data_IF_830057250161
#
_entry.id   IF_830057250161
#
_cell.length_a   1.000
_cell.length_b   1.000
_cell.length_c   1.000
_cell.angle_alpha   90.00
_cell.angle_beta   90.00
_cell.angle_gamma   90.00
#
_symmetry.space_group_name_H-M   'P 1'
#
loop_
_entity.id
_entity.type
_entity.pdbx_description
1 polymer ?
#
# COMPACT_ATOMS: atom_id res chain seq x y z
N UNK A 1 -4.89 -17.62 -31.13
CA UNK A 1 -5.47 -18.40 -29.84
C UNK A 1 -4.56 -19.12 -28.77
N UNK A 2 -3.26 -19.33 -29.02
CA UNK A 2 -2.21 -20.05 -27.83
C UNK A 2 -1.85 -19.10 -27.04
N UNK A 3 -1.27 -17.95 -27.07
CA UNK A 3 -1.02 -16.93 -26.07
C UNK A 3 -1.83 -16.17 -25.03
N UNK A 4 -3.01 -16.65 -24.96
CA UNK A 4 -3.87 -16.07 -23.86
C UNK A 4 -4.21 -16.95 -22.69
N UNK A 5 -3.98 -18.49 -23.18
CA UNK A 5 -3.97 -19.27 -22.19
C UNK A 5 -2.86 -19.57 -21.49
N UNK A 6 -2.04 -19.49 -21.67
CA UNK A 6 -0.42 -18.90 -20.48
C UNK A 6 -0.71 -18.09 -19.55
N UNK A 7 -1.36 -16.51 -19.75
CA UNK A 7 -1.44 -15.83 -19.13
C UNK A 7 -2.42 -16.34 -17.79
N UNK A 8 -3.81 -16.50 -18.71
CA UNK A 8 -4.64 -17.65 -17.20
C UNK A 8 -4.15 -18.80 -16.55
N UNK A 9 -2.95 -19.28 -16.99
CA UNK A 9 -2.49 -20.24 -16.05
C UNK A 9 -1.66 -19.72 -15.04
N UNK A 10 -0.74 -18.68 -15.60
CA UNK A 10 -0.02 -17.92 -14.65
C UNK A 10 -0.65 -17.33 -13.83
N UNK A 11 -1.81 -16.12 -14.34
CA UNK A 11 -2.78 -15.88 -12.91
C UNK A 11 -3.43 -16.85 -12.14
N UNK A 12 -3.73 -17.87 -12.25
CA UNK A 12 -4.35 -18.95 -11.52
C UNK A 12 -3.52 -19.19 -10.46
N UNK A 13 -2.50 -19.77 -11.16
CA UNK A 13 -0.70 -20.48 -10.09
C UNK A 13 -0.71 -19.59 -9.65
N UNK A 14 -0.39 -17.87 -9.85
CA UNK A 14 -0.24 -16.99 -8.54
C UNK A 14 -0.89 -16.98 -7.52
N UNK A 15 -2.65 -16.99 -7.72
CA UNK A 15 -3.46 -17.11 -6.60
C UNK A 15 -3.35 -18.17 -5.94
N UNK A 16 -2.75 -19.33 -6.33
CA UNK A 16 -2.35 -20.24 -5.01
C UNK A 16 -1.11 -20.19 -4.60
N UNK A 17 -0.28 -19.09 -4.75
CA UNK A 17 1.15 -19.19 -4.08
C UNK A 17 0.81 -18.27 -2.72
N UNK A 18 1.06 -19.49 -1.35
CA UNK A 18 0.69 -19.34 0.12
C UNK A 18 0.94 -17.67 0.33
N UNK A 19 1.61 -16.40 -0.58
CA UNK A 19 1.81 -15.35 0.20
C UNK A 19 0.69 -14.51 0.51
N UNK A 20 -0.31 -14.94 -0.06
CA UNK A 20 -1.81 -14.11 0.87
C UNK A 20 -2.00 -15.00 2.07
N UNK A 21 -1.48 -15.79 2.28
CA UNK A 21 -2.14 -16.67 3.48
C UNK A 21 -1.15 -16.39 4.67
N UNK A 22 0.37 -15.90 4.70
CA UNK A 22 1.58 -15.88 5.50
C UNK A 22 1.06 -14.39 5.96
N UNK A 23 0.24 -13.58 5.52
CA UNK A 23 -0.25 -12.27 6.37
C UNK A 23 -1.48 -12.13 6.33
N UNK A 24 -2.47 -13.16 6.02
CA UNK A 24 -3.73 -13.42 6.97
C UNK A 24 -3.08 -14.08 8.69
N UNK A 25 -3.33 -13.21 9.18
CA UNK A 25 -2.95 -13.89 10.89
C UNK A 25 -4.13 -13.54 11.01
N UNK A 26 -4.62 -15.70 11.45
CA UNK A 26 -6.18 -15.72 11.87
C UNK A 26 -6.34 -14.93 13.36
N UNK A 27 -7.81 -14.18 13.74
CA UNK A 27 -7.36 -13.79 14.50
C UNK A 27 -7.02 -14.12 16.43
N UNK A 28 -6.71 -15.19 16.19
CA UNK A 28 -6.11 -15.83 17.22
C UNK A 28 -4.21 -15.58 17.73
N UNK A 29 -3.78 -15.84 16.28
CA UNK A 29 -2.15 -15.26 16.30
C UNK A 29 -2.01 -13.56 15.97
N UNK A 30 -3.05 -13.12 16.27
CA UNK A 30 -2.94 -11.33 16.71
C UNK A 30 -2.75 -11.41 17.81
N UNK A 31 -3.91 -11.67 18.65
CA UNK A 31 -3.85 -11.73 20.17
C UNK A 31 -2.70 -12.66 20.81
N UNK A 32 -2.06 -13.88 19.91
CA UNK A 32 -1.04 -14.06 20.38
C UNK A 32 0.60 -13.13 20.63
N UNK A 33 0.17 -12.27 19.28
CA UNK A 33 1.40 -11.25 19.34
C UNK A 33 1.45 -10.14 20.06
N UNK A 34 -0.15 -9.92 20.54
CA UNK A 34 0.07 -8.76 21.58
C UNK A 34 0.15 -9.21 22.66
N UNK A 35 -0.12 -10.51 23.28
CA UNK A 35 0.41 -10.65 24.50
C UNK A 35 1.84 -10.97 24.32
N UNK A 36 2.42 -11.87 23.75
CA UNK A 36 4.11 -11.57 23.29
C UNK A 36 4.28 -10.06 23.77
N UNK A 37 3.73 -9.11 22.91
CA UNK A 37 4.32 -7.81 23.47
C UNK A 37 3.78 -7.30 24.67
N UNK A 38 2.81 -7.61 25.33
CA UNK A 38 2.18 -7.13 26.57
C UNK A 38 3.71 -7.84 27.45
N UNK A 39 3.83 -8.83 27.17
CA UNK A 39 4.79 -9.82 27.92
C UNK A 39 6.82 -8.99 27.80
N UNK A 40 6.81 -8.61 26.76
CA UNK A 40 7.98 -7.83 26.63
C UNK A 40 8.21 -6.31 27.25
N UNK A 41 7.20 -6.24 26.98
CA UNK A 41 7.11 -4.77 27.94
C UNK A 41 7.21 -4.55 28.93
N UNK A 42 6.01 -5.23 29.98
CA UNK A 42 6.09 -5.87 31.32
C UNK A 42 7.50 -6.43 31.71
N UNK A 43 8.14 -7.44 31.16
CA UNK A 43 9.50 -7.55 31.45
C UNK A 43 10.55 -6.80 31.12
N UNK A 44 10.38 -5.68 29.91
CA UNK A 44 11.34 -4.54 29.71
C UNK A 44 11.20 -3.63 31.07
N UNK A 45 9.67 -2.92 31.49
CA UNK A 45 9.44 -2.29 32.50
C UNK A 45 10.23 -2.89 33.73
N UNK A 46 9.98 -4.21 34.17
CA UNK A 46 10.73 -4.33 36.05
C UNK A 46 12.31 -4.11 35.67
N UNK A 47 13.01 -4.89 34.34
CA UNK A 47 14.25 -4.22 34.09
C UNK A 47 14.56 -3.02 34.72
N UNK A 48 13.37 -2.14 33.44
CA UNK A 48 13.80 -0.71 33.79
C UNK A 48 13.70 -0.20 35.79
N UNK A 49 12.54 -0.55 35.89
CA UNK A 49 12.34 -0.23 37.56
C UNK A 49 13.76 -0.82 38.54
N UNK A 50 14.09 -2.01 38.15
CA UNK A 50 15.67 -2.73 39.13
C UNK A 50 16.66 -1.63 38.17
N UNK A 51 16.73 -1.28 37.49
CA UNK A 51 17.89 -0.68 36.88
C UNK A 51 18.01 1.13 37.66
N UNK A 52 16.33 1.93 37.83
CA UNK A 52 16.46 3.11 38.32
C UNK A 52 16.54 2.96 39.79
N UNK A 53 16.46 1.84 40.52
CA UNK A 53 16.56 1.28 41.69
C UNK A 53 18.20 1.59 41.60
N UNK A 54 19.29 0.36 41.26
CA UNK A 54 20.37 0.23 41.11
C UNK A 54 21.03 1.55 40.58
N UNK A 55 20.79 2.56 39.99
CA UNK A 55 21.51 4.11 40.24
C UNK A 55 20.91 5.08 41.07
N UNK A 56 20.20 4.89 41.82
CA UNK A 56 19.38 5.65 42.97
C UNK A 56 20.93 5.39 44.11
N UNK A 57 20.72 4.17 44.18
CA UNK A 57 21.89 3.72 45.23
C UNK A 57 23.19 4.23 44.99
N UNK A 58 23.81 3.92 43.47
CA UNK A 58 24.92 4.11 43.13
C UNK A 58 25.04 6.47 42.93
N UNK A 59 24.02 6.78 42.44
CA UNK A 59 23.63 8.16 43.35
C UNK A 59 24.38 8.78 44.20
N UNK A 60 23.35 7.94 45.02
CA UNK A 60 24.22 8.34 46.66
C UNK A 60 25.33 7.46 46.70
N UNK A 61 26.13 7.07 46.26
CA UNK A 61 27.11 6.69 46.86
C UNK A 61 28.31 7.83 45.80
N UNK A 62 28.21 7.97 44.85
CA UNK A 62 29.10 9.11 43.73
C UNK A 62 28.61 10.45 45.24
N UNK A 63 27.65 10.77 45.74
CA UNK A 63 27.36 12.10 46.63
C UNK A 63 28.25 11.88 47.90
N UNK A 64 28.50 10.66 48.35
CA UNK A 64 29.27 10.77 49.93
C UNK A 64 30.47 10.50 49.51
N UNK A 65 31.07 9.39 48.63
CA UNK A 65 32.63 9.75 48.02
C UNK A 65 32.77 11.15 47.66
N UNK A 66 32.08 11.43 47.01
CA UNK A 66 32.59 13.13 46.36
C UNK A 66 32.79 14.15 47.75
N UNK A 67 32.11 13.90 48.77
CA UNK A 67 31.65 14.67 50.34
C UNK A 67 33.05 14.17 50.85
N UNK A 68 33.56 13.18 51.20
CA UNK A 68 34.61 12.46 51.48
C UNK A 68 35.71 12.71 51.20
N UNK A 69 36.16 13.34 49.45
CA UNK A 69 37.17 13.77 48.75
C UNK A 69 37.51 15.37 49.40
N UNK A 70 36.07 15.70 49.25
CA UNK A 70 36.50 17.14 49.90
C UNK A 70 36.61 17.41 51.18
N UNK A 71 36.59 16.41 51.95
CA UNK A 71 36.54 16.79 53.29
C UNK A 71 38.02 16.00 54.09
N UNK A 72 38.70 14.86 52.84
CA UNK A 72 39.74 15.11 53.08
C UNK A 72 40.93 15.43 52.50
N UNK A 73 40.40 16.59 51.72
CA UNK A 73 41.73 17.89 50.86
C UNK A 73 41.59 18.75 52.20
N UNK A 74 39.97 19.03 52.29
CA UNK A 74 40.09 20.38 53.72
C UNK A 74 41.08 19.89 55.11
N UNK A 75 41.09 18.61 54.82
CA UNK A 75 41.94 17.89 56.57
C UNK A 75 43.60 18.20 55.88
N UNK A 76 43.65 18.23 54.91
CA UNK A 76 45.10 18.01 54.16
C UNK A 76 45.69 19.22 54.01
N UNK A 77 44.65 20.46 53.85
CA UNK A 77 45.03 21.86 53.33
C UNK A 77 45.08 22.75 54.95
N UNK A 78 44.09 22.14 55.76
CA UNK A 78 44.49 22.83 56.95
C UNK A 78 45.64 22.51 57.53
N UNK A 79 45.99 21.43 57.88
CA UNK A 79 47.56 21.01 58.01
C UNK A 79 48.72 21.66 57.42
N UNK A 80 48.52 21.53 55.84
CA UNK A 80 49.46 22.80 55.39
C UNK A 80 49.71 23.67 55.92
N UNK A 81 48.30 24.28 55.63
CA UNK A 81 48.70 25.93 55.92
C UNK A 81 48.58 26.41 57.32
N UNK A 82 48.45 25.23 58.51
CA UNK A 82 48.93 25.87 59.61
C UNK A 82 50.18 25.70 60.16
N UNK A 83 50.87 24.11 59.57
CA UNK A 83 52.49 24.48 59.43
C UNK A 83 53.57 25.54 58.76
N UNK A 84 52.61 25.92 57.64
CA UNK A 84 53.16 27.27 56.59
C UNK A 84 53.26 28.11 57.70
N UNK A 85 52.17 28.41 58.14
CA UNK A 85 51.89 29.42 59.21
C UNK A 85 52.91 29.41 60.51
N UNK A 86 52.46 28.73 61.09
CA UNK A 86 53.69 27.75 62.37
C UNK A 86 55.17 28.47 62.06
N UNK A 87 55.72 27.63 60.63
CA UNK A 87 56.79 28.30 60.41
C UNK A 87 57.10 29.13 59.96
N UNK A 88 56.38 30.37 59.32
CA UNK A 88 56.37 31.78 59.20
C UNK A 88 56.43 32.77 60.19
N UNK A 89 55.55 32.23 61.36
CA UNK A 89 55.63 32.48 62.92
C UNK A 89 56.96 32.41 63.32
N UNK A 90 57.78 31.26 63.38
CA UNK A 90 58.79 31.12 63.77
C UNK A 90 59.86 31.61 62.90
N UNK A 91 59.87 31.91 62.17
CA UNK A 91 61.05 32.55 61.50
C UNK A 91 61.37 33.82 61.36
N UNK A 92 59.72 34.64 61.51
CA UNK A 92 59.90 36.01 61.58
C UNK A 92 59.32 36.71 63.11
N UNK A 93 59.11 36.01 63.79
CA UNK A 93 58.37 36.37 65.13
C UNK A 93 57.19 37.70 64.52
N UNK A 94 56.60 37.45 63.83
CA UNK A 94 55.22 38.24 63.65
C UNK A 94 54.43 37.41 63.51
N UNK A 95 53.12 38.10 64.07
CA UNK A 95 51.23 37.54 64.92
C UNK A 95 50.81 36.92 63.22
N UNK A 96 51.48 37.65 62.07
CA UNK A 96 50.87 37.93 60.84
C UNK A 96 50.75 36.73 59.97
N UNK A 97 52.07 36.35 60.27
CA UNK A 97 52.21 34.92 59.82
C UNK A 97 51.44 33.72 60.45
N UNK A 98 51.02 34.14 61.33
CA UNK A 98 50.20 32.96 62.57
C UNK A 98 48.63 33.04 62.07
N UNK A 99 48.23 33.53 61.09
CA UNK A 99 46.74 33.66 60.69
C UNK A 99 46.29 32.29 59.69
N UNK A 100 47.16 31.84 58.81
CA UNK A 100 46.81 30.68 58.24
C UNK A 100 47.04 29.12 59.68
N UNK A 101 47.62 29.14 60.40
CA UNK A 101 47.80 28.72 61.56
C UNK A 101 46.46 28.28 62.12
N UNK A 102 45.89 29.64 62.47
CA UNK A 102 44.78 29.74 63.26
C UNK A 102 43.31 29.25 62.54
N UNK A 103 43.39 29.90 61.18
CA UNK A 103 42.52 29.22 60.34
C UNK A 103 42.12 27.47 59.96
N UNK A 104 43.71 27.30 59.90
CA UNK A 104 43.58 25.77 60.02
C UNK A 104 43.27 25.09 61.37
N UNK A 105 43.89 25.89 62.27
CA UNK A 105 43.57 25.17 63.90
C UNK A 105 41.52 25.06 64.32
N UNK A 106 41.05 25.94 63.57
CA UNK A 106 39.93 26.50 63.67
C UNK A 106 39.05 24.96 62.81
N UNK A 107 39.41 25.03 61.32
CA UNK A 107 38.93 24.06 60.21
C UNK A 107 39.33 22.69 60.80
N UNK A 108 40.03 22.13 61.06
CA UNK A 108 40.59 20.77 61.20
C UNK A 108 39.30 19.88 61.97
N UNK A 109 38.92 20.64 63.07
CA UNK A 109 38.15 19.50 63.78
C UNK A 109 37.13 19.21 63.22
N UNK A 110 36.25 20.77 62.25
CA UNK A 110 34.82 20.45 61.86
C UNK A 110 35.21 19.57 60.68
N UNK A 111 36.18 19.56 60.07
CA UNK A 111 36.17 18.48 58.51
C UNK A 111 36.31 17.00 59.29
N UNK A 112 37.58 16.80 60.30
CA UNK A 112 37.28 15.36 60.49
C UNK A 112 36.02 14.91 61.31
N UNK A 113 35.19 15.86 62.05
CA UNK A 113 33.93 16.03 62.08
C UNK A 113 32.70 15.19 61.02
N UNK A 114 33.05 16.19 60.29
CA UNK A 114 32.02 16.00 58.72
C UNK A 114 32.28 14.68 58.48
N UNK A 115 33.77 14.83 57.63
CA UNK A 115 34.16 12.84 57.37
C UNK A 115 33.46 12.37 58.53
N UNK A 116 34.10 11.83 59.73
CA UNK A 116 33.35 10.60 60.15
C UNK A 116 31.81 10.57 60.10
N UNK A 117 30.91 11.56 60.11
CA UNK A 117 29.56 11.32 59.46
C UNK A 117 29.17 11.29 58.78
N UNK A 118 30.07 11.72 57.36
CA UNK A 118 29.92 10.85 56.24
C UNK A 118 29.85 9.66 55.72
N UNK A 119 31.06 8.92 56.52
CA UNK A 119 31.38 7.29 56.19
C UNK A 119 30.29 6.75 57.22
N UNK A 120 29.65 7.62 57.93
CA UNK A 120 28.55 6.30 58.58
C UNK A 120 28.77 5.20 59.07
N UNK A 121 27.56 4.22 59.43
CA UNK A 121 27.68 3.11 59.79
C UNK A 121 28.40 1.86 58.73
N UNK A 122 28.21 2.45 57.43
CA UNK A 122 29.00 1.54 56.56
C UNK A 122 30.18 1.70 56.00
N UNK A 123 30.91 2.27 56.80
CA UNK A 123 32.56 2.36 56.93
C UNK A 123 33.46 0.67 56.96
N UNK A 124 34.01 0.91 55.32
CA UNK A 124 34.94 -0.25 55.46
C UNK A 124 36.16 -0.87 56.69
N UNK A 125 36.68 -1.90 57.22
CA UNK A 125 37.33 -1.61 58.45
C UNK A 125 38.65 -0.79 57.67
N UNK A 126 39.16 -1.06 56.07
CA UNK A 126 40.42 -0.18 55.78
C UNK A 126 40.51 0.83 56.18
N UNK A 127 39.11 1.74 55.79
CA UNK A 127 38.70 2.70 55.30
C UNK A 127 38.29 3.39 57.34
N UNK A 128 37.96 2.50 57.92
CA UNK A 128 38.34 2.97 59.40
C UNK A 128 39.63 2.93 59.87
N UNK A 129 40.33 2.23 59.35
CA UNK A 129 41.85 2.03 59.47
C UNK A 129 42.67 3.33 59.49
N UNK A 130 42.41 3.82 57.88
CA UNK A 130 43.23 5.03 57.64
C UNK A 130 42.31 6.38 58.26
N UNK A 131 40.75 6.19 58.72
CA UNK A 131 40.49 7.20 59.18
C UNK A 131 40.65 7.79 60.44
N UNK A 132 40.88 6.54 61.41
CA UNK A 132 41.36 6.73 62.95
C UNK A 132 42.86 7.11 62.45
N UNK A 133 43.86 6.32 61.98
CA UNK A 133 45.19 7.28 61.44
C UNK A 133 45.07 8.83 60.84
N UNK A 134 44.81 8.91 60.01
CA UNK A 134 44.38 10.24 60.07
C UNK A 134 44.14 11.25 61.34
N UNK A 135 43.27 11.01 61.87
CA UNK A 135 42.50 11.67 63.23
C UNK A 135 43.82 11.33 63.95
N UNK A 136 44.12 10.79 64.00
CA UNK A 136 45.49 10.74 65.25
C UNK A 136 46.54 11.60 64.85
N UNK A 137 46.85 11.32 63.59
CA UNK A 137 48.03 11.94 62.76
C UNK A 137 48.07 13.59 62.55
N UNK A 138 47.12 13.89 62.80
CA UNK A 138 45.84 15.40 62.42
C UNK A 138 46.07 15.87 63.89
N UNK A 139 46.04 14.91 65.01
CA UNK A 139 45.51 15.58 65.99
C UNK A 139 47.13 16.06 66.61
N UNK A 140 47.76 14.65 66.96
CA UNK A 140 49.16 15.11 67.03
C UNK A 140 49.74 16.24 66.60
N UNK A 141 49.85 16.43 65.21
CA UNK A 141 50.32 17.67 64.43
C UNK A 141 50.02 18.82 64.96
N UNK A 142 49.00 19.05 65.31
CA UNK A 142 48.62 20.45 65.58
C UNK A 142 48.47 20.49 67.37
N UNK A 143 48.35 19.39 68.01
CA UNK A 143 49.17 19.69 69.58
C UNK A 143 50.78 20.02 69.36
N UNK A 144 51.50 19.37 68.13
CA UNK A 144 52.98 19.58 68.33
C UNK A 144 53.06 21.30 67.50
N UNK A 145 51.84 21.61 67.05
CA UNK A 145 52.16 23.64 66.18
C UNK A 145 51.72 23.76 67.44
N UNK A 146 50.80 23.41 68.70
CA UNK A 146 50.74 24.24 69.44
C UNK A 146 51.39 24.08 70.62
N UNK A 147 51.82 23.43 70.31
CA UNK A 147 53.16 23.69 71.72
C UNK A 147 54.13 24.56 71.25
N UNK A 148 54.79 24.15 69.87
CA UNK A 148 55.97 25.10 69.56
C UNK A 148 55.05 26.68 69.60
N UNK A 149 54.44 26.96 69.02
CA UNK A 149 53.93 28.35 68.76
C UNK A 149 53.75 28.89 70.06
N UNK A 150 53.09 28.29 71.52
CA UNK A 150 53.56 28.50 72.60
C UNK A 150 54.63 29.17 73.78
N UNK A 151 55.22 27.93 73.07
CA UNK A 151 56.89 28.19 73.06
C UNK A 151 57.39 29.48 72.76
N UNK A 152 57.01 30.15 71.75
CA UNK A 152 57.78 31.47 70.78
C UNK A 152 56.72 32.39 71.60
N UNK A 153 55.77 32.70 71.98
CA UNK A 153 54.89 33.27 72.60
C UNK A 153 56.04 33.33 73.98
N UNK A 154 55.56 32.94 74.44
CA UNK A 154 56.34 32.66 75.94
C UNK A 154 58.00 33.13 75.91
N UNK A 155 58.24 33.28 74.63
CA UNK A 155 60.24 33.69 74.55
C UNK A 155 60.90 32.48 74.51
N UNK A 156 60.80 31.42 74.70
CA UNK A 156 61.29 30.43 74.83
C UNK A 156 61.74 29.50 73.30
N UNK A 157 62.40 30.69 72.90
CA UNK A 157 63.03 30.71 71.36
C UNK A 157 63.99 28.90 70.79
N UNK A 158 64.87 28.74 72.47
CA UNK A 158 65.59 27.92 72.10
C UNK A 158 64.81 26.48 72.54
N UNK A 159 63.52 26.34 72.73
CA UNK A 159 63.10 25.09 73.02
C UNK A 159 62.40 25.08 72.02
N UNK A 160 61.49 26.05 71.82
CA UNK A 160 60.92 26.10 70.40
C UNK A 160 61.77 25.28 68.97
N UNK A 161 63.27 25.38 68.57
CA UNK A 161 63.77 25.25 68.02
C UNK A 161 64.27 23.66 67.78
N UNK A 162 64.56 23.58 69.30
CA UNK A 162 64.75 21.99 69.57
C UNK A 162 63.57 21.40 69.38
N UNK A 163 62.69 21.32 69.65
CA UNK A 163 61.45 20.91 69.11
C UNK A 163 61.41 21.00 67.91
N UNK A 164 60.84 21.74 67.22
CA UNK A 164 61.13 21.74 65.60
C UNK A 164 62.21 20.87 64.75
N UNK A 165 63.34 21.40 65.14
CA UNK A 165 64.67 19.99 64.52
C UNK A 165 64.86 18.30 65.29
N UNK A 166 63.30 18.11 65.89
CA UNK A 166 63.50 17.16 66.09
C UNK A 166 63.09 15.54 65.56
N UNK A 167 62.94 16.47 64.09
CA UNK A 167 61.96 15.65 62.70
C UNK A 167 61.31 14.90 63.11
N UNK A 168 60.42 14.90 64.22
CA UNK A 168 59.02 13.96 64.61
C UNK A 168 57.89 14.53 63.93
N UNK A 169 57.91 15.94 63.79
CA UNK A 169 57.16 16.56 63.12
C UNK A 169 57.13 16.60 61.33
N UNK A 170 58.18 16.41 60.96
CA UNK A 170 58.10 15.83 59.66
C UNK A 170 57.58 14.83 59.35
N UNK A 171 58.01 13.73 59.84
CA UNK A 171 57.65 12.28 59.98
C UNK A 171 56.26 12.05 60.21
N UNK A 172 55.60 12.85 61.17
CA UNK A 172 54.26 12.92 62.00
C UNK A 172 53.40 13.67 59.83
N UNK A 173 53.60 14.31 59.78
CA UNK A 173 53.32 15.43 58.77
C UNK A 173 53.66 13.91 57.45
N UNK A 174 54.72 13.29 57.37
CA UNK A 174 55.17 12.66 55.87
C UNK A 174 54.29 11.19 55.99
N UNK A 175 53.63 10.71 57.21
CA UNK A 175 53.00 9.70 57.50
C UNK A 175 50.57 10.56 57.15
N UNK A 176 50.93 11.72 57.53
CA UNK A 176 49.55 12.03 57.40
C UNK A 176 49.00 12.01 55.73
N UNK A 177 50.59 12.62 54.98
CA UNK A 177 50.14 13.27 53.77
C UNK A 177 49.47 11.30 52.89
N UNK A 178 50.52 10.30 53.29
CA UNK A 178 50.41 9.09 52.94
C UNK A 178 49.19 8.64 53.43
N UNK A 179 48.51 8.73 54.21
CA UNK A 179 47.68 8.10 54.65
C UNK A 179 46.16 9.09 54.01
N UNK A 180 45.82 10.09 54.47
CA UNK A 180 45.32 11.14 52.97
C UNK A 180 45.59 10.55 51.55
N UNK A 181 46.54 10.04 51.30
CA UNK A 181 46.58 9.44 49.63
C UNK A 181 46.26 8.25 49.22
N UNK A 182 46.26 7.47 50.37
CA UNK A 182 45.67 5.84 50.58
C UNK A 182 44.59 5.82 50.79
N UNK A 183 43.50 7.12 51.53
CA UNK A 183 42.30 6.94 51.50
C UNK A 183 41.67 7.74 50.47
N UNK A 184 42.47 9.33 49.84
CA UNK A 184 42.18 9.48 48.60
C UNK A 184 42.19 8.70 47.50
N UNK A 185 43.10 7.47 47.13
CA UNK A 185 42.93 6.83 46.15
C UNK A 185 41.73 5.45 45.90
N UNK A 186 41.73 5.04 47.63
CA UNK A 186 40.26 4.25 47.78
C UNK A 186 39.36 4.90 47.32
N UNK A 187 38.73 5.80 47.84
CA UNK A 187 37.51 6.77 47.47
C UNK A 187 37.49 6.93 46.04
N UNK A 188 38.48 7.51 45.11
CA UNK A 188 38.79 7.51 43.81
C UNK A 188 38.67 6.24 43.01
N UNK A 189 38.91 5.03 43.39
CA UNK A 189 38.80 4.06 42.43
C UNK A 189 37.23 3.14 43.01
N UNK A 190 36.94 3.31 44.21
CA UNK A 190 35.26 3.30 44.33
C UNK A 190 34.61 4.37 43.71
N UNK A 191 34.58 5.92 43.40
CA UNK A 191 33.71 6.36 42.60
C UNK A 191 34.12 5.48 40.69
N UNK A 192 35.43 5.23 40.77
CA UNK A 192 35.72 5.10 39.04
C UNK A 192 35.09 3.71 38.75
N UNK A 193 35.07 2.21 39.81
CA UNK A 193 33.71 1.59 39.61
C UNK A 193 32.38 1.93 39.46
N UNK A 194 31.79 2.56 40.52
CA UNK A 194 30.73 3.30 40.26
C UNK A 194 30.33 3.59 38.90
N UNK A 195 30.99 4.27 38.64
CA UNK A 195 31.25 5.28 36.80
C UNK A 195 30.90 4.02 36.18
N UNK A 196 31.79 3.20 35.86
CA UNK A 196 31.98 2.46 35.29
C UNK A 196 30.86 1.32 35.12
N UNK A 197 30.26 0.45 36.21
CA UNK A 197 29.14 0.17 36.46
C UNK A 197 27.44 0.82 36.00
N UNK A 198 27.25 2.26 36.01
CA UNK A 198 26.32 2.75 35.43
C UNK A 198 26.69 3.07 33.98
N UNK A 199 27.56 3.22 33.78
CA UNK A 199 27.78 3.10 32.19
C UNK A 199 27.28 1.53 31.38
N UNK A 200 27.85 0.90 31.96
CA UNK A 200 27.22 -0.12 31.49
C UNK A 200 25.99 -0.75 31.76
N UNK A 201 25.01 -0.50 33.00
CA UNK A 201 23.63 -0.22 33.04
C UNK A 201 23.14 0.54 31.33
N UNK A 202 23.86 1.53 31.49
CA UNK A 202 22.97 2.78 30.46
C UNK A 202 23.60 1.91 28.54
N UNK A 203 24.08 1.63 28.54
CA UNK A 203 24.69 0.39 27.28
C UNK A 203 23.79 -0.63 27.34
N UNK A 204 23.25 -1.59 28.48
CA UNK A 204 22.06 -2.15 28.50
C UNK A 204 21.13 -1.95 28.56
N UNK A 205 20.83 -0.82 28.54
CA UNK A 205 18.94 -0.23 28.51
C UNK A 205 18.62 0.34 27.62
N UNK A 206 19.52 0.97 26.94
CA UNK A 206 19.35 1.65 25.76
C UNK A 206 18.71 0.52 24.41
N UNK A 207 19.47 -0.47 23.87
CA UNK A 207 19.34 -0.93 22.86
C UNK A 207 17.75 -1.91 23.19
N UNK A 208 17.38 -2.15 24.38
CA UNK A 208 16.11 -2.81 24.73
C UNK A 208 14.48 -2.00 25.16
N UNK A 209 15.05 -0.86 25.12
CA UNK A 209 14.08 0.49 24.53
C UNK A 209 13.76 0.18 23.24
N UNK A 210 15.17 0.97 22.54
CA UNK A 210 14.65 0.92 21.02
C UNK A 210 14.34 -0.41 20.53
N UNK A 211 14.50 -1.41 20.47
CA UNK A 211 14.07 -2.70 20.36
C UNK A 211 12.39 -2.63 20.81
N UNK A 212 12.10 -2.54 21.71
CA UNK A 212 10.85 -2.21 22.29
C UNK A 212 9.71 -1.31 21.40
N UNK A 213 10.24 -0.13 21.55
CA UNK A 213 9.56 0.97 20.27
C UNK A 213 9.43 0.44 18.86
N UNK A 214 10.14 -0.32 17.98
CA UNK A 214 10.34 -1.09 17.36
C UNK A 214 9.13 -1.88 16.82
N UNK A 215 9.15 -3.19 18.07
CA UNK A 215 7.64 -3.78 18.13
C UNK A 215 6.87 -3.45 18.08
N UNK A 216 6.57 -2.43 19.18
CA UNK A 216 5.28 -1.79 19.00
C UNK A 216 5.12 -1.01 18.12
N UNK A 217 5.87 -0.28 17.23
CA UNK A 217 5.85 0.41 15.67
C UNK A 217 5.11 -0.59 14.94
N UNK A 218 5.41 -1.61 14.49
CA UNK A 218 5.51 -2.80 13.87
C UNK A 218 4.15 -3.51 14.15
N UNK A 219 4.12 -3.48 15.47
CA UNK A 219 2.23 -4.11 15.41
C UNK A 219 1.30 -2.75 15.48
N UNK A 220 1.66 -1.74 15.87
CA UNK A 220 -0.19 -0.59 15.42
C UNK A 220 0.37 -0.46 13.74
N UNK A 221 1.52 -0.98 13.16
CA UNK A 221 1.75 -0.74 11.32
C UNK A 221 0.67 -1.80 10.91
N UNK A 222 0.88 -2.77 11.64
CA UNK A 222 0.21 -4.53 11.18
C UNK A 222 -1.35 -4.18 11.78
N UNK A 223 -1.75 -3.74 12.74
CA UNK A 223 -3.46 -3.33 12.91
C UNK A 223 -3.97 -2.46 12.07
N UNK A 224 -3.06 -1.75 11.83
CA UNK A 224 -3.71 -0.41 10.90
C UNK A 224 -3.78 -1.76 9.62
N UNK A 225 -2.67 -1.63 9.09
CA UNK A 225 -2.95 -2.47 7.55
C UNK A 225 -3.87 -3.42 7.83
N UNK A 226 -4.48 -4.35 8.91
CA UNK A 226 -5.22 -5.61 8.87
C UNK A 226 -6.89 -4.45 8.52
N UNK A 227 -7.20 -4.01 9.54
CA UNK A 227 -8.29 -3.04 9.34
C UNK A 227 -8.32 -2.36 8.43
N UNK A 228 -7.76 -1.50 7.28
CA UNK A 228 -7.43 -1.14 6.21
C UNK A 228 -7.85 -2.11 5.20
N UNK A 229 -7.01 -3.12 4.99
CA UNK A 229 -7.62 -4.39 4.18
C UNK A 229 -8.85 -5.02 4.37
N UNK A 230 -9.35 -5.53 5.67
CA UNK A 230 -11.02 -5.96 6.14
C UNK A 230 -11.80 -4.81 5.27
N UNK A 231 -11.60 -3.45 5.65
CA UNK A 231 -12.39 -2.25 4.66
C UNK A 231 -12.70 -2.57 3.31
N UNK A 232 -11.36 -2.80 2.61
CA UNK A 232 -11.62 -2.71 1.17
C UNK A 232 -11.90 -3.65 0.80
N UNK A 233 -11.63 -4.70 1.41
CA UNK A 233 -12.41 -6.18 0.97
C UNK A 233 -13.92 -6.02 1.00
N UNK A 234 -14.35 -5.43 2.10
CA UNK A 234 -15.79 -5.35 2.17
C UNK A 234 -16.27 -4.11 1.53
N UNK A 235 -15.62 -3.34 0.97
CA UNK A 235 -16.27 -2.21 0.02
C UNK A 235 -15.74 -2.99 -2.28
N UNK A 236 -15.04 -3.62 -1.32
CA UNK A 236 -15.27 -4.21 -3.14
C UNK A 236 -16.39 -5.32 -3.44
N UNK A 237 -16.71 -6.12 -2.50
CA UNK A 237 -18.00 -6.92 -2.04
C UNK A 237 -19.20 -6.04 -2.90
N UNK A 238 -18.98 -4.83 -1.70
CA UNK A 238 -20.48 -4.22 -2.26
C UNK A 238 -20.37 -3.42 -3.91
N UNK A 239 -19.19 -3.46 -4.54
CA UNK A 239 -19.65 -3.04 -5.57
C UNK A 239 -19.50 -3.78 -6.22
N UNK A 240 -19.55 -4.97 -6.39
CA UNK A 240 -19.09 -5.87 -7.02
C UNK A 240 -20.81 -6.52 -7.79
N UNK A 241 -21.25 -6.62 -6.47
CA UNK A 241 -22.67 -7.05 -6.12
C UNK A 241 -23.74 -5.84 -6.86
N UNK A 242 -23.32 -4.41 -6.60
CA UNK A 242 -24.15 -3.13 -7.08
C UNK A 242 -23.81 -3.06 -8.65
N UNK A 243 -22.68 -3.27 -9.05
CA UNK A 243 -22.08 -3.95 -10.89
C UNK A 243 -22.99 -4.91 -11.43
N UNK A 244 -23.32 -6.09 -10.52
CA UNK A 244 -24.75 -7.20 -11.08
C UNK A 244 -25.63 -6.47 -11.22
N UNK A 245 -26.15 -5.92 -10.23
CA UNK A 245 -27.74 -5.71 -10.10
C UNK A 245 -27.90 -3.81 -11.31
N UNK A 246 -26.72 -3.80 -11.47
CA UNK A 246 -26.95 -2.41 -12.82
C UNK A 246 -26.74 -3.30 -14.55
N UNK A 247 -25.46 -4.23 -14.02
CA UNK A 247 -25.98 -5.29 -15.67
C UNK A 247 -27.45 -5.85 -15.85
N UNK A 248 -27.85 -6.42 -14.69
CA UNK A 248 -29.17 -7.42 -14.56
C UNK A 248 -30.47 -6.10 -14.98
N UNK A 249 -30.04 -5.19 -14.60
CA UNK A 249 -31.43 -4.09 -15.14
C UNK A 249 -31.04 -3.50 -16.38
N UNK A 250 -29.69 -3.35 -16.07
CA UNK A 250 -29.73 -2.68 -18.16
C UNK A 250 -29.92 -3.75 -19.08
N UNK A 251 -30.38 -5.41 -18.89
CA UNK A 251 -30.07 -6.37 -19.49
C UNK A 251 -32.02 -6.51 -19.74
N UNK A 252 -32.83 -6.30 -18.35
CA UNK A 252 -33.89 -6.39 -18.79
C UNK A 252 -34.76 -5.19 -19.16
N UNK A 253 -34.04 -3.97 -19.30
CA UNK A 253 -34.64 -2.60 -20.16
C UNK A 253 -34.16 -3.30 -21.38
N UNK A 254 -32.90 -3.54 -21.77
CA UNK A 254 -32.74 -4.03 -23.16
C UNK A 254 -33.94 -5.12 -23.78
N UNK A 255 -34.37 -5.88 -22.89
CA UNK A 255 -35.83 -6.93 -23.57
C UNK A 255 -36.62 -5.77 -23.65
N UNK A 256 -36.70 -5.35 -22.64
CA UNK A 256 -38.12 -4.61 -22.89
C UNK A 256 -38.45 -3.73 -23.74
N UNK A 257 -37.14 -2.75 -24.37
CA UNK A 257 -37.27 -1.79 -25.27
C UNK A 257 -37.78 -2.46 -26.66
N UNK A 258 -36.54 -3.81 -27.07
CA UNK A 258 -36.82 -4.72 -27.91
C UNK A 258 -38.06 -4.90 -28.42
N UNK A 259 -38.89 -5.95 -27.09
CA UNK A 259 -40.28 -5.84 -27.51
C UNK A 259 -41.48 -4.88 -27.74
N UNK A 260 -41.32 -3.55 -26.98
CA UNK A 260 -41.94 -2.50 -27.45
C UNK A 260 -41.66 -2.14 -29.06
N UNK A 261 -40.96 -2.12 -29.39
CA UNK A 261 -40.26 -1.70 -30.64
C UNK A 261 -40.89 -2.69 -31.42
N UNK A 262 -40.93 -3.95 -31.53
CA UNK A 262 -41.74 -4.71 -32.47
C UNK A 262 -43.26 -4.48 -32.25
N UNK A 263 -43.69 -3.90 -31.33
CA UNK A 263 -44.94 -3.79 -30.88
C UNK A 263 -45.46 -2.50 -31.62
N UNK A 264 -44.48 -1.16 -32.16
CA UNK A 264 -44.86 -0.19 -32.51
C UNK A 264 -44.76 -0.19 -34.06
N UNK A 265 -43.98 -0.92 -34.31
CA UNK A 265 -43.89 -1.46 -36.12
C UNK A 265 -45.08 -2.27 -36.45
N UNK A 266 -45.36 -3.04 -35.76
CA UNK A 266 -46.74 -3.94 -35.74
C UNK A 266 -47.86 -3.12 -35.87
N UNK A 267 -48.07 -1.98 -34.89
CA UNK A 267 -48.73 -1.27 -35.22
C UNK A 267 -48.57 -0.36 -36.36
N UNK A 268 -48.08 0.34 -36.81
CA UNK A 268 -47.39 1.05 -38.29
C UNK A 268 -47.77 0.08 -39.21
N UNK A 269 -47.60 -1.23 -39.21
CA UNK A 269 -48.23 -2.04 -40.56
C UNK A 269 -49.39 -2.40 -40.41
N UNK A 270 -50.66 -2.31 -39.17
CA UNK A 270 -51.53 -2.12 -39.15
C UNK A 270 -52.90 -0.76 -39.31
N UNK A 271 -51.93 0.30 -38.94
CA UNK A 271 -51.84 1.89 -40.02
C UNK A 271 -52.04 1.89 -41.63
N UNK A 272 -50.73 1.40 -41.99
CA UNK A 272 -50.62 1.28 -43.56
C UNK A 272 -51.38 0.63 -44.46
N UNK A 273 -51.71 -0.63 -43.93
CA UNK A 273 -52.64 -1.62 -44.00
C UNK A 273 -54.16 -1.66 -44.29
N UNK A 274 -54.60 -1.15 -43.19
CA UNK A 274 -55.67 -0.16 -42.94
C UNK A 274 -56.29 1.17 -43.85
N UNK A 275 -55.18 1.60 -43.79
CA UNK A 275 -55.15 3.11 -45.06
C UNK A 275 -55.20 2.53 -46.19
N UNK A 276 -54.57 1.72 -46.69
CA UNK A 276 -55.02 0.82 -48.31
C UNK A 276 -56.23 0.58 -48.56
N UNK A 277 -56.93 0.49 -47.74
CA UNK A 277 -58.39 -0.89 -48.04
C UNK A 277 -59.15 0.11 -49.22
N UNK A 278 -59.06 1.32 -48.95
CA UNK A 278 -60.00 1.81 -49.82
C UNK A 278 -59.28 2.87 -50.80
N UNK A 279 -59.18 2.56 -51.17
CA UNK A 279 -57.65 3.86 -52.12
C UNK A 279 -57.88 3.01 -53.54
N UNK A 280 -57.49 3.73 -54.43
CA UNK A 280 -57.91 3.66 -56.09
C UNK A 280 -56.67 2.03 -56.10
N UNK A 281 -56.42 1.13 -57.21
CA UNK A 281 -55.37 0.10 -57.02
C UNK A 281 -54.10 0.14 -57.47
N UNK A 282 -53.98 1.71 -58.17
CA UNK A 282 -52.13 2.64 -57.73
C UNK A 282 -51.81 2.79 -56.65
N UNK A 283 -52.81 3.56 -55.83
CA UNK A 283 -52.18 3.49 -53.94
C UNK A 283 -52.35 2.34 -53.35
N UNK A 284 -53.22 1.50 -53.79
CA UNK A 284 -52.87 -0.06 -52.98
C UNK A 284 -51.74 -0.28 -53.40
N UNK A 285 -50.76 -0.65 -54.49
CA UNK A 285 -49.34 -1.14 -55.30
C UNK A 285 -48.88 -0.48 -54.16
N UNK A 286 -48.63 0.57 -54.15
CA UNK A 286 -47.69 1.79 -53.39
C UNK A 286 -47.69 1.45 -52.09
N UNK A 287 -48.69 1.40 -51.24
CA UNK A 287 -48.72 0.94 -49.94
C UNK A 287 -48.61 -0.29 -49.30
N UNK A 288 -48.62 -1.90 -50.01
CA UNK A 288 -48.29 -2.96 -50.26
C UNK A 288 -46.76 -3.04 -50.10
N UNK A 289 -46.18 -2.19 -51.40
CA UNK A 289 -44.71 -1.84 -51.43
C UNK A 289 -44.02 -1.18 -49.89
N UNK A 290 -44.65 -0.48 -49.01
CA UNK A 290 -44.31 0.01 -47.50
C UNK A 290 -44.67 -1.19 -47.06
N UNK A 291 -45.67 -1.69 -46.66
CA UNK A 291 -45.71 -2.59 -45.97
C UNK A 291 -44.82 -3.71 -46.02
N UNK A 292 -44.44 -4.22 -47.15
CA UNK A 292 -43.14 -5.05 -47.33
C UNK A 292 -41.88 -4.73 -46.80
N UNK A 293 -41.49 -3.73 -47.22
CA UNK A 293 -40.55 -2.79 -46.37
C UNK A 293 -40.37 -2.74 -45.16
N UNK A 294 -41.08 -2.43 -44.49
CA UNK A 294 -41.61 -2.60 -42.30
C UNK A 294 -41.40 -3.42 -42.26
N UNK A 295 -41.96 -4.78 -42.92
CA UNK A 295 -41.49 -6.13 -42.45
C UNK A 295 -40.25 -6.50 -42.70
N UNK A 296 -39.59 -6.13 -43.58
CA UNK A 296 -37.72 -5.70 -44.09
C UNK A 296 -37.51 -5.53 -42.98
N UNK A 297 -37.66 -4.65 -42.48
CA UNK A 297 -36.45 -4.01 -41.07
C UNK A 297 -37.18 -4.15 -39.76
N UNK A 298 -38.30 -4.99 -39.87
CA UNK A 298 -38.39 -5.88 -38.26
C UNK A 298 -37.78 -7.47 -38.49
N UNK A 299 -37.78 -7.55 -39.67
CA UNK A 299 -36.93 -9.06 -39.66
C UNK A 299 -35.25 -8.59 -39.09
N UNK A 300 -34.74 -7.86 -40.13
CA UNK A 300 -33.33 -6.99 -39.49
C UNK A 300 -32.96 -7.07 -37.89
N UNK A 301 -33.90 -6.65 -37.42
CA UNK A 301 -34.25 -5.74 -35.83
C UNK A 301 -34.51 -7.21 -35.10
N UNK A 302 -34.93 -8.19 -35.89
CA UNK A 302 -34.92 -9.20 -34.78
C UNK A 302 -33.47 -10.76 -35.01
N UNK A 303 -32.43 -10.18 -35.97
CA UNK A 303 -31.50 -10.66 -36.41
C UNK A 303 -30.44 -10.33 -35.56
N UNK A 304 -30.12 -8.46 -35.20
CA UNK A 304 -29.70 -8.15 -34.67
C UNK A 304 -29.78 -7.74 -32.92
N UNK A 305 -30.98 -7.91 -32.51
CA UNK A 305 -31.47 -8.17 -31.35
C UNK A 305 -31.46 -9.83 -30.36
N UNK A 306 -30.80 -10.58 -31.45
CA UNK A 306 -30.08 -11.75 -31.09
C UNK A 306 -29.34 -12.53 -30.01
N UNK A 307 -28.58 -11.25 -30.97
CA UNK A 307 -26.91 -11.44 -29.94
C UNK A 307 -26.66 -10.76 -29.21
N UNK A 308 -26.30 -11.18 -27.76
CA UNK A 308 -25.86 -10.71 -26.80
C UNK A 308 -24.88 -9.65 -26.72
N UNK A 309 -25.40 -8.59 -26.03
CA UNK A 309 -24.11 -7.65 -25.71
C UNK A 309 -23.40 -7.28 -26.80
N UNK A 310 -23.23 -6.76 -28.23
CA UNK A 310 -22.84 -6.33 -29.49
C UNK A 310 -23.69 -6.72 -30.96
N UNK A 311 -24.52 -5.43 -31.51
CA UNK A 311 -24.84 -5.20 -32.38
C UNK A 311 -24.52 -5.35 -33.91
N UNK A 312 -24.67 -6.53 -33.74
CA UNK A 312 -24.01 -8.03 -34.70
C UNK A 312 -25.26 -8.82 -35.08
N UNK A 313 -25.35 -8.65 -36.44
CA UNK A 313 -26.45 -9.87 -36.80
C UNK A 313 -25.39 -11.49 -37.51
N UNK A 314 -26.28 -12.32 -37.62
CA UNK A 314 -25.70 -13.07 -38.18
C UNK A 314 -25.74 -13.60 -39.85
N UNK A 315 -24.89 -13.29 -40.69
CA UNK A 315 -25.51 -13.47 -42.03
C UNK A 315 -26.52 -14.09 -42.64
N UNK A 316 -26.01 -15.65 -41.99
CA UNK A 316 -26.58 -16.85 -42.48
C UNK A 316 -27.98 -16.94 -41.96
N UNK A 317 -28.79 -16.27 -40.98
CA UNK A 317 -29.82 -16.00 -40.31
C UNK A 317 -30.41 -15.14 -41.01
N UNK A 318 -29.66 -14.01 -40.96
CA UNK A 318 -30.47 -12.65 -41.91
C UNK A 318 -30.76 -13.21 -43.32
N UNK A 319 -30.02 -14.27 -44.05
CA UNK A 319 -30.90 -14.60 -45.26
C UNK A 319 -32.06 -15.91 -45.07
N UNK A 320 -31.49 -16.69 -44.34
CA UNK A 320 -32.94 -17.56 -44.16
C UNK A 320 -33.74 -17.11 -43.47
N UNK A 321 -33.72 -16.31 -42.40
CA UNK A 321 -35.20 -15.53 -42.09
C UNK A 321 -35.63 -14.34 -43.15
N UNK A 322 -34.76 -14.31 -43.85
CA UNK A 322 -35.67 -12.94 -45.59
C UNK A 322 -35.81 -13.84 -46.15
N UNK A 323 -35.57 -15.58 -46.60
CA UNK A 323 -36.29 -16.20 -47.57
C UNK A 323 -37.02 -16.83 -46.97
N UNK A 324 -37.26 -17.59 -45.48
CA UNK A 324 -38.37 -18.48 -45.08
C UNK A 324 -39.59 -17.89 -45.56
N UNK A 325 -40.12 -16.63 -45.78
CA UNK A 325 -41.45 -16.50 -46.58
C UNK A 325 -41.79 -16.97 -47.21
N UNK A 326 -40.88 -16.93 -48.55
CA UNK A 326 -41.21 -17.38 -49.42
C UNK A 326 -40.35 -18.89 -50.25
N UNK A 327 -40.55 -19.34 -48.94
CA UNK A 327 -40.15 -20.98 -49.46
C UNK A 327 -41.10 -22.46 -49.13
N UNK A 328 -41.77 -22.55 -50.40
CA UNK A 328 -42.63 -24.10 -49.97
C UNK A 328 -41.35 -25.25 -50.46
N UNK A 329 -42.73 -26.18 -50.83
CA UNK A 329 -41.96 -27.65 -50.70
C UNK A 329 -41.78 -27.50 -52.82
N UNK A 330 -42.18 -26.26 -53.42
CA UNK A 330 -42.10 -26.24 -54.50
C UNK A 330 -40.64 -25.35 -55.10
N UNK A 331 -40.55 -24.37 -53.78
CA UNK A 331 -39.13 -23.27 -54.47
C UNK A 331 -37.84 -23.99 -53.21
N UNK A 332 -36.66 -24.75 -54.91
CA UNK A 332 -35.44 -25.10 -54.83
C UNK A 332 -35.03 -24.07 -54.33
N UNK A 333 -34.07 -24.10 -53.49
CA UNK A 333 -33.40 -22.82 -52.50
C UNK A 333 -31.85 -23.03 -51.79
N UNK A 334 -30.61 -22.66 -52.41
CA UNK A 334 -29.56 -23.70 -51.94
C UNK A 334 -28.60 -22.04 -50.99
N UNK A 335 -28.57 -22.46 -49.71
CA UNK A 335 -28.03 -21.10 -48.99
C UNK A 335 -26.76 -21.80 -48.39
N UNK A 336 -25.02 -21.11 -49.00
CA UNK A 336 -24.19 -21.82 -48.82
C UNK A 336 -23.35 -20.32 -48.21
N UNK A 337 -21.95 -21.02 -47.18
CA UNK A 337 -21.32 -19.76 -46.70
C UNK A 337 -20.65 -19.78 -45.52
N UNK A 338 -19.32 -18.91 -45.42
CA UNK A 338 -19.11 -18.78 -44.04
C UNK A 338 -19.96 -18.71 -42.78
N UNK A 339 -19.40 -19.02 -41.83
CA UNK A 339 -20.29 -18.10 -40.19
C UNK A 339 -19.50 -17.03 -40.50
N UNK A 340 -20.14 -15.73 -40.70
CA UNK A 340 -20.13 -14.44 -40.56
C UNK A 340 -20.77 -13.10 -39.91
N UNK A 341 -20.78 -12.61 -38.84
CA UNK A 341 -21.65 -11.92 -38.14
C UNK A 341 -20.70 -10.37 -38.93
N UNK A 342 -22.16 -9.32 -39.02
CA UNK A 342 -21.73 -8.53 -39.18
C UNK A 342 -22.32 -7.15 -38.42
N UNK A 343 -21.65 -5.74 -38.59
CA UNK A 343 -22.66 -5.18 -37.71
C UNK A 343 -23.83 -4.05 -37.96
N UNK A 344 -24.55 -3.80 -37.06
CA UNK A 344 -26.25 -3.83 -37.55
C UNK A 344 -25.88 -2.44 -38.86
N UNK A 345 -25.14 -1.77 -38.69
CA UNK A 345 -25.22 -1.17 -40.16
C UNK A 345 -24.81 -1.26 -41.82
N UNK A 346 -24.41 -2.78 -41.39
CA UNK A 346 -24.37 -3.62 -42.30
C UNK A 346 -25.37 -4.83 -42.91
N UNK A 347 -26.22 -5.20 -41.31
CA UNK A 347 -27.46 -6.12 -41.60
C UNK A 347 -28.19 -4.91 -42.45
N UNK A 348 -28.35 -4.14 -42.26
CA UNK A 348 -30.09 -3.11 -42.62
C UNK A 348 -29.96 -3.11 -43.94
N UNK A 349 -28.83 -2.31 -44.56
CA UNK A 349 -29.08 -2.17 -45.80
C UNK A 349 -29.23 -3.32 -46.98
N UNK A 350 -27.82 -4.50 -46.03
CA UNK A 350 -28.32 -5.53 -46.77
C UNK A 350 -29.71 -6.79 -46.47
N UNK A 351 -30.28 -6.71 -45.67
CA UNK A 351 -31.63 -7.42 -45.24
C UNK A 351 -32.79 -6.38 -46.29
N UNK A 352 -32.59 -5.59 -46.69
CA UNK A 352 -33.44 -4.79 -47.41
C UNK A 352 -33.15 -5.50 -48.41
N UNK A 353 -31.63 -5.29 -49.29
CA UNK A 353 -31.40 -5.82 -50.82
C UNK A 353 -31.78 -7.14 -50.92
N UNK A 354 -31.58 -8.33 -49.93
CA UNK A 354 -32.12 -9.20 -50.09
C UNK A 354 -33.64 -9.80 -50.30
N UNK A 355 -34.44 -9.14 -49.17
CA UNK A 355 -35.55 -8.86 -49.36
C UNK A 355 -36.69 -8.43 -50.66
N UNK A 356 -35.46 -7.55 -51.38
CA UNK A 356 -36.07 -6.99 -52.62
C UNK A 356 -35.94 -8.21 -53.36
N UNK A 357 -34.65 -8.97 -53.39
CA UNK A 357 -34.18 -9.64 -54.05
C UNK A 357 -35.27 -10.92 -54.21
N UNK A 358 -35.60 -11.43 -53.23
CA UNK A 358 -36.63 -12.29 -52.92
C UNK A 358 -38.11 -11.90 -53.14
N UNK A 359 -38.59 -10.78 -53.27
CA UNK A 359 -39.86 -10.49 -53.92
C UNK A 359 -39.90 -10.36 -55.38
N UNK A 360 -38.69 -9.93 -55.86
CA UNK A 360 -38.37 -9.80 -57.40
C UNK A 360 -38.46 -11.75 -58.14
N UNK A 361 -37.87 -12.37 -57.10
CA UNK A 361 -37.67 -14.11 -57.59
C UNK A 361 -39.06 -14.73 -57.84
N UNK A 362 -40.16 -13.98 -56.67
CA UNK A 362 -41.22 -14.53 -56.76
C UNK A 362 -41.77 -13.68 -57.47
N UNK A 363 -42.16 -12.47 -58.03
CA UNK A 363 -42.94 -11.94 -59.16
C UNK A 363 -42.58 -11.83 -60.17
N UNK A 364 -41.02 -12.32 -60.46
CA UNK A 364 -40.67 -12.22 -61.82
C UNK A 364 -39.50 -12.78 -62.46
N UNK A 365 -38.80 -13.56 -61.33
CA UNK A 365 -37.64 -14.40 -61.53
C UNK A 365 -37.77 -15.85 -60.86
N UNK A 366 -37.02 -16.33 -60.71
CA UNK A 366 -36.67 -18.18 -60.09
C UNK A 366 -38.22 -18.67 -59.86
N UNK A 367 -38.82 -18.11 -59.03
CA UNK A 367 -39.47 -18.77 -57.96
C UNK A 367 -41.24 -19.08 -58.79
N UNK A 368 -40.77 -17.49 -59.90
CA UNK A 368 -42.12 -17.15 -60.42
C UNK A 368 -42.52 -18.53 -61.59
N UNK A 369 -41.08 -19.31 -61.67
CA UNK A 369 -41.31 -19.95 -62.83
C UNK A 369 -40.59 -21.50 -62.52
N UNK A 370 -40.66 -21.70 -61.24
CA UNK A 370 -40.32 -22.88 -60.60
C UNK A 370 -38.31 -23.51 -60.63
N UNK A 371 -37.77 -22.28 -61.03
CA UNK A 371 -36.56 -22.29 -61.28
C UNK A 371 -35.81 -22.62 -59.47
N UNK A 372 -34.86 -21.98 -59.53
CA UNK A 372 -33.74 -22.20 -58.21
C UNK A 372 -33.23 -21.52 -58.13
N UNK A 373 -33.19 -21.04 -56.36
CA UNK A 373 -32.08 -19.87 -56.34
C UNK A 373 -30.94 -20.02 -55.08
N UNK A 374 -29.61 -19.72 -55.88
CA UNK A 374 -28.14 -20.05 -54.81
C UNK A 374 -27.79 -18.77 -54.75
N UNK A 375 -27.81 -18.86 -53.17
CA UNK A 375 -27.53 -17.55 -52.44
C UNK A 375 -25.80 -18.15 -51.71
N UNK A 376 -24.96 -17.56 -52.46
CA UNK A 376 -23.65 -17.97 -51.41
C UNK A 376 -22.62 -17.06 -50.91
N UNK A 377 -22.04 -16.57 -50.29
CA UNK A 377 -21.03 -15.66 -49.93
C UNK A 377 -19.98 -16.30 -49.28
N UNK A 378 -18.65 -15.64 -49.74
CA UNK A 378 -17.21 -15.46 -49.01
C UNK A 378 -16.62 -14.27 -48.14
N UNK A 379 -15.60 -14.53 -47.28
CA UNK A 379 -14.85 -13.85 -46.73
C UNK A 379 -13.56 -13.64 -46.99
N UNK A 380 -13.15 -12.73 -47.81
CA UNK A 380 -11.27 -12.26 -48.27
C UNK A 380 -11.32 -11.79 -47.20
N UNK A 381 -10.48 -12.12 -46.18
CA UNK A 381 -10.19 -10.94 -44.99
C UNK A 381 -8.79 -10.68 -45.32
N UNK A 382 -8.36 -11.22 -46.68
CA UNK A 382 -6.89 -10.43 -47.21
C UNK A 382 -6.98 -8.80 -47.88
N UNK A 383 -8.42 -9.40 -48.38
CA UNK A 383 -8.72 -7.98 -48.80
C UNK A 383 -9.73 -7.52 -48.24
N UNK A 384 -9.94 -7.86 -47.26
CA UNK A 384 -10.83 -7.13 -46.88
C UNK A 384 -12.47 -6.72 -46.34
N UNK A 385 -12.81 -7.59 -47.94
CA UNK A 385 -14.20 -7.80 -48.39
C UNK A 385 -14.56 -9.03 -48.35
N UNK A 386 -15.92 -8.90 -48.06
CA UNK A 386 -17.29 -9.70 -48.35
C UNK A 386 -18.02 -9.79 -49.48
N UNK A 387 -17.85 -11.00 -50.21
CA UNK A 387 -18.77 -10.96 -51.66
C UNK A 387 -19.90 -12.18 -51.28
N UNK A 388 -20.90 -11.62 -51.72
CA UNK A 388 -21.92 -12.20 -51.40
C UNK A 388 -23.20 -12.48 -52.96
N UNK A 389 -23.10 -13.65 -53.83
CA UNK A 389 -23.59 -13.87 -54.47
C UNK A 389 -25.23 -14.42 -54.69
N UNK A 390 -26.19 -13.62 -55.44
CA UNK A 390 -27.36 -13.87 -55.38
C UNK A 390 -27.84 -14.99 -56.81
N UNK A 391 -27.29 -15.96 -57.22
CA UNK A 391 -28.09 -16.64 -58.31
C UNK A 391 -29.41 -17.27 -58.66
N UNK A 392 -30.30 -16.78 -59.55
CA UNK A 392 -31.47 -17.16 -59.88
C UNK A 392 -31.26 -18.04 -61.21
N UNK A 393 -31.92 -19.38 -61.10
CA UNK A 393 -32.12 -20.07 -62.54
C UNK A 393 -33.31 -20.17 -62.73
N UNK A 394 -33.48 -19.56 -64.17
CA UNK A 394 -35.09 -19.68 -64.88
C UNK A 394 -34.77 -20.14 -66.24
N UNK A 395 -35.66 -21.39 -66.32
CA UNK A 395 -35.82 -21.59 -67.61
C UNK A 395 -36.67 -20.99 -68.96
N UNK A 396 -35.97 -20.49 -69.80
CA UNK A 396 -36.74 -19.31 -70.75
C UNK A 396 -36.67 -17.73 -69.48
N UNK A 397 -35.55 -17.74 -68.83
CA UNK A 397 -35.43 -16.16 -68.74
C UNK A 397 -36.26 -14.89 -70.04
N UNK A 398 -37.00 -14.15 -69.59
CA UNK A 398 -37.82 -13.15 -70.26
C UNK A 398 -36.38 -12.02 -70.29
N UNK A 399 -36.18 -11.64 -71.09
CA UNK A 399 -34.98 -10.14 -71.26
C UNK A 399 -36.21 -8.88 -70.62
N UNK A 400 -35.38 -8.25 -69.34
CA UNK A 400 -36.32 -7.47 -68.98
C UNK A 400 -36.16 -6.24 -69.32
N UNK A 401 -36.98 -5.47 -69.65
CA UNK A 401 -37.60 -4.02 -70.05
C UNK A 401 -36.65 -3.20 -69.15
N UNK A 402 -36.23 -1.93 -70.20
CA UNK A 402 -35.51 -1.31 -69.57
C UNK A 402 -35.65 0.10 -68.18
N UNK A 403 -36.67 -0.58 -67.77
CA UNK A 403 -37.64 0.45 -66.75
C UNK A 403 -36.73 0.19 -65.35
N UNK A 404 -36.13 1.47 -65.31
CA UNK A 404 -35.39 2.03 -64.12
C UNK A 404 -36.89 2.15 -62.90
N UNK A 405 -37.31 0.85 -62.45
CA UNK A 405 -37.93 0.72 -61.02
C UNK A 405 -37.34 1.28 -59.96
N UNK A 406 -38.14 1.14 -58.93
CA UNK A 406 -37.74 1.45 -57.08
C UNK A 406 -36.74 0.31 -56.97
N UNK A 407 -37.10 -0.59 -57.16
CA UNK A 407 -35.54 -1.43 -56.73
C UNK A 407 -34.32 -0.88 -57.00
N UNK A 408 -34.02 -0.46 -58.13
CA UNK A 408 -33.20 -0.13 -58.70
C UNK A 408 -32.20 0.80 -58.11
N UNK A 409 -33.46 2.09 -57.74
CA UNK A 409 -32.83 2.98 -57.01
C UNK A 409 -32.17 2.42 -55.15
N UNK A 410 -33.22 1.20 -54.76
CA UNK A 410 -32.61 0.81 -53.73
C UNK A 410 -31.55 0.65 -53.20
N UNK A 411 -31.59 -0.62 -54.47
CA UNK A 411 -30.29 -1.17 -54.46
C UNK A 411 -28.61 -0.08 -54.37
N UNK A 412 -29.05 1.02 -55.19
CA UNK A 412 -28.05 2.07 -55.32
C UNK A 412 -28.19 2.86 -53.70
N UNK A 413 -28.86 3.37 -53.58
CA UNK A 413 -28.65 3.30 -52.02
C UNK A 413 -28.11 2.52 -51.11
N UNK A 414 -28.84 1.12 -50.93
CA UNK A 414 -27.88 0.13 -49.80
C UNK A 414 -26.71 -0.22 -50.52
N UNK A 415 -26.04 -0.46 -52.10
CA UNK A 415 -24.54 -0.58 -51.92
C UNK A 415 -23.89 1.24 -51.28
N UNK A 416 -24.49 2.03 -51.39
CA UNK A 416 -23.76 3.62 -50.40
C UNK A 416 -23.40 3.03 -49.58
N UNK A 417 -24.68 2.63 -48.64
CA UNK A 417 -24.56 2.72 -47.41
C UNK A 417 -23.60 1.24 -46.45
N UNK A 418 -23.75 0.20 -47.74
CA UNK A 418 -22.88 -0.63 -47.76
C UNK A 418 -21.35 -0.27 -47.68
N UNK A 419 -20.77 1.20 -48.43
CA UNK A 419 -19.74 1.14 -48.65
C UNK A 419 -19.14 0.33 -49.77
N UNK A 420 -19.83 -0.12 -50.82
CA UNK A 420 -19.70 -0.96 -51.13
C UNK A 420 -20.50 -1.38 -53.27
N UNK A 421 -20.29 -2.30 -53.77
CA UNK A 421 -20.90 -2.51 -54.93
C UNK A 421 -22.14 -3.52 -55.22
N UNK A 422 -23.46 -3.35 -55.81
CA UNK A 422 -24.06 -3.98 -56.30
C UNK A 422 -24.07 -4.16 -57.87
N UNK A 423 -23.50 -5.28 -58.29
CA UNK A 423 -23.97 -5.40 -59.81
C UNK A 423 -24.96 -6.53 -59.92
N UNK A 424 -25.67 -6.12 -61.54
CA UNK A 424 -26.60 -7.10 -61.78
C UNK A 424 -25.81 -7.51 -63.27
N UNK A 425 -26.53 -8.75 -63.30
CA UNK A 425 -26.16 -9.57 -64.83
C UNK A 425 -26.92 -10.26 -65.04
N UNK A 426 -28.09 -9.95 -66.23
CA UNK A 426 -29.07 -11.04 -66.62
C UNK A 426 -28.14 -12.09 -67.92
N UNK A 427 -28.34 -13.14 -67.39
CA UNK A 427 -27.99 -14.61 -68.35
C UNK A 427 -28.95 -14.51 -68.74
N UNK A 428 -28.65 -16.05 -69.68
CA UNK A 428 -29.74 -16.32 -70.58
C UNK A 428 -30.61 -17.53 -69.92
N UNK A 429 -29.31 -17.51 -68.87
CA UNK A 429 -30.00 -18.76 -67.74
C UNK A 429 -30.66 -18.07 -66.61
N UNK A 430 -30.48 -17.05 -66.67
CA UNK A 430 -31.39 -16.17 -65.30
C UNK A 430 -30.49 -15.03 -64.92
N UNK A 431 -30.69 -14.84 -63.49
CA UNK A 431 -30.42 -13.53 -63.24
C UNK A 431 -28.86 -13.69 -61.79
N UNK A 432 -27.93 -13.21 -61.75
CA UNK A 432 -26.75 -12.81 -61.17
C UNK A 432 -26.76 -11.91 -60.58
N UNK A 433 -26.34 -11.39 -59.35
CA UNK A 433 -26.45 -10.15 -58.70
C UNK A 433 -25.47 -10.06 -57.46
N UNK A 434 -24.08 -9.62 -57.42
CA UNK A 434 -23.10 -9.83 -57.03
C UNK A 434 -23.12 -8.63 -56.21
N UNK A 435 -23.08 -8.94 -54.53
CA UNK A 435 -23.05 -7.69 -53.79
C UNK A 435 -21.36 -7.60 -52.93
N UNK A 436 -20.75 -6.65 -53.18
CA UNK A 436 -19.20 -6.16 -52.50
C UNK A 436 -19.52 -5.61 -51.75
N UNK A 437 -18.57 -5.78 -50.10
CA UNK A 437 -18.65 -4.94 -49.33
C UNK A 437 -17.70 -5.08 -48.37
N UNK A 438 -16.96 -4.00 -47.31
CA UNK A 438 -15.86 -4.22 -46.21
C UNK A 438 -16.37 -5.33 -45.39
N UNK A 439 -15.51 -6.18 -44.94
CA UNK A 439 -15.63 -7.03 -43.67
C UNK A 439 -15.97 -5.93 -42.22
N UNK A 440 -14.80 -4.73 -42.30
CA UNK A 440 -15.31 -3.84 -41.42
C UNK A 440 -15.78 -2.32 -41.58
N UNK A 441 -17.34 -2.59 -41.46
CA UNK A 441 -17.52 -1.19 -42.00
C UNK A 441 -17.61 -0.11 -41.23
N UNK A 442 -16.40 -0.22 -40.29
CA UNK A 442 -16.19 0.53 -39.18
C UNK A 442 -14.82 1.53 -39.04
N UNK A 443 -13.79 1.21 -40.42
CA UNK A 443 -12.58 1.89 -40.60
C UNK A 443 -12.72 3.03 -41.07
N UNK A 444 -13.07 4.16 -41.03
CA UNK A 444 -12.81 5.35 -41.00
C UNK A 444 -13.60 6.59 -40.26
#
# INVERSE_FOLDING_TARGET
>A
MKRDQGLRRWVAQMRQSNLGRWLAIPGRSALALFALIALLLTGSALLVMETIEAERAERQQVTKTTRILVELRNVGRAAINAETGQRGYFITLDQRYLAPYEVGREQFPLSLQNLRQTFGPDISPEQERLLNEIEQLTRSKFAEMRESVGMIERGELIAAQRMILTDQGQETMNRLRRALFDMETMEQNILRDAAERSRAAEERVMPLLAILIVLISITLALGLFQTTRAARADAAEAQALALAEAHERADLLSRELAHRVRNLFAMILAIVNMSARNEPDETRVVTERIAERIRALLTVQEVTQGANSRPVGDLRTLVEMTLAPYRDDTSACVIDGVDLSLPDTTITPLGLVLHELATNAVKYGAWSTQGEIHVSWRNDERAGEVTLDWVEMTPNAAKPGDREGFGSMLMKASARQLRGSIERRFTPEGLIVTILFPTDAHAA
#
